data_IF_803576218861
#
_entry.id   IF_803576218861
#
_cell.length_a   1.000
_cell.length_b   1.000
_cell.length_c   1.000
_cell.angle_alpha   90.00
_cell.angle_beta   90.00
_cell.angle_gamma   90.00
#
_symmetry.space_group_name_H-M   'P 1'
#
loop_
_entity.id
_entity.type
_entity.pdbx_description
1 polymer ?
#
# COMPACT_ATOMS: atom_id res chain seq x y z
N UNK A 1 -8.64 -50.03 -0.66
CA UNK A 1 -9.22 -49.04 0.09
C UNK A 1 -10.57 -48.50 -0.85
N UNK A 2 -10.40 -49.04 -2.23
CA UNK A 2 -11.54 -48.99 -3.00
C UNK A 2 -11.95 -47.80 -3.83
N UNK A 3 -11.62 -46.56 -3.20
CA UNK A 3 -11.78 -45.37 -3.72
C UNK A 3 -11.09 -44.55 -5.58
N UNK A 4 -11.65 -44.34 -6.04
CA UNK A 4 -11.30 -44.11 -7.95
C UNK A 4 -10.89 -42.79 -7.91
N UNK A 5 -9.66 -43.02 -9.06
CA UNK A 5 -9.12 -41.61 -9.63
C UNK A 5 -9.98 -41.14 -10.00
N UNK A 6 -9.94 -39.77 -9.76
CA UNK A 6 -10.73 -38.49 -10.01
C UNK A 6 -12.57 -38.36 -9.47
N UNK A 7 -12.57 -39.19 -8.86
CA UNK A 7 -13.87 -39.51 -7.73
C UNK A 7 -13.90 -38.62 -6.70
N UNK A 8 -14.45 -37.93 -5.98
CA UNK A 8 -15.00 -37.39 -4.85
C UNK A 8 -15.40 -38.19 -3.39
N UNK A 9 -15.17 -37.87 -2.65
CA UNK A 9 -14.91 -39.54 -1.34
C UNK A 9 -16.57 -39.26 -0.98
N UNK A 10 -16.83 -40.34 0.03
CA UNK A 10 -18.22 -40.75 0.43
C UNK A 10 -19.39 -41.88 -0.39
N UNK A 11 -20.22 -42.40 0.18
CA UNK A 11 -21.07 -43.06 -0.66
C UNK A 11 -21.27 -42.50 -2.00
N UNK A 12 -21.62 -41.42 -1.88
CA UNK A 12 -22.17 -40.90 -3.40
C UNK A 12 -21.07 -40.16 -4.15
N UNK A 13 -20.01 -40.14 -3.95
CA UNK A 13 -18.83 -39.48 -4.61
C UNK A 13 -18.87 -37.94 -4.05
N UNK A 14 -19.41 -37.45 -3.23
CA UNK A 14 -20.00 -35.97 -3.05
C UNK A 14 -19.00 -35.37 -2.23
N UNK A 15 -17.94 -36.14 -2.34
CA UNK A 15 -16.74 -35.02 -1.44
C UNK A 15 -15.83 -34.46 -2.45
N UNK A 16 -15.26 -33.35 -2.19
CA UNK A 16 -14.89 -32.45 -3.03
C UNK A 16 -13.51 -32.77 -3.33
N UNK A 17 -13.21 -32.98 -4.84
CA UNK A 17 -12.49 -33.92 -5.58
C UNK A 17 -11.13 -32.59 -5.29
N UNK A 18 -11.27 -31.27 -5.74
CA UNK A 18 -10.03 -30.18 -5.01
C UNK A 18 -10.35 -29.81 -3.52
N UNK A 19 -8.85 -29.54 -3.29
CA UNK A 19 -8.85 -29.13 -2.36
C UNK A 19 -9.14 -27.76 -1.84
N UNK A 20 -10.09 -27.32 -1.11
CA UNK A 20 -10.19 -26.14 -0.34
C UNK A 20 -9.88 -24.61 -0.58
N UNK A 21 -9.26 -23.74 -1.31
CA UNK A 21 -8.20 -22.68 -1.40
C UNK A 21 -8.80 -22.14 0.02
N UNK A 22 -7.75 -21.41 0.51
CA UNK A 22 -7.88 -20.64 1.70
C UNK A 22 -7.69 -19.49 1.46
N UNK A 23 -8.16 -17.66 1.49
CA UNK A 23 -7.67 -16.60 1.74
C UNK A 23 -6.59 -16.52 3.11
N UNK A 24 -5.20 -16.45 3.06
CA UNK A 24 -4.80 -16.19 4.30
C UNK A 24 -4.74 -14.47 4.35
N UNK A 25 -4.86 -14.02 5.46
CA UNK A 25 -5.38 -12.27 6.07
C UNK A 25 -3.82 -12.51 6.89
N UNK A 26 -2.90 -11.45 6.09
CA UNK A 26 -1.56 -11.17 6.89
C UNK A 26 -1.45 -10.17 7.55
N UNK A 27 -2.55 -9.21 7.17
CA UNK A 27 -2.40 -8.26 8.10
C UNK A 27 -3.56 -8.05 8.87
N UNK A 28 -3.01 -7.05 10.07
CA UNK A 28 -4.16 -6.37 10.95
C UNK A 28 -5.68 -5.63 10.63
N UNK A 29 -6.02 -5.75 9.75
CA UNK A 29 -7.09 -5.38 8.97
C UNK A 29 -7.90 -5.87 9.39
N UNK A 30 -9.64 -5.32 8.88
CA UNK A 30 -11.13 -5.78 9.73
C UNK A 30 -11.26 -6.58 8.49
N UNK A 31 -12.00 -7.92 8.58
CA UNK A 31 -12.90 -8.49 7.62
C UNK A 31 -13.36 -7.23 6.70
N UNK A 32 -13.18 -7.22 5.16
CA UNK A 32 -14.34 -6.79 4.50
C UNK A 32 -13.46 -5.22 4.19
N UNK A 33 -12.64 -5.16 4.84
CA UNK A 33 -11.66 -3.79 4.71
C UNK A 33 -10.78 -3.53 3.13
N UNK A 34 -11.39 -2.57 2.06
CA UNK A 34 -10.58 -2.48 0.46
C UNK A 34 -10.33 -1.04 0.86
N UNK A 35 -10.10 -0.49 1.90
CA UNK A 35 -9.53 0.63 1.67
C UNK A 35 -8.06 0.45 1.46
N UNK A 36 -7.45 2.06 1.54
CA UNK A 36 -5.76 2.09 0.75
C UNK A 36 -5.28 1.88 2.09
N UNK A 37 -3.84 1.13 1.00
CA UNK A 37 -2.98 0.34 2.28
C UNK A 37 -2.29 1.42 3.53
N UNK A 38 -1.62 1.13 4.12
CA UNK A 38 -0.76 1.34 4.36
C UNK A 38 0.46 2.78 3.76
N UNK A 39 0.69 1.58 2.71
CA UNK A 39 1.47 1.98 1.82
C UNK A 39 1.56 3.02 1.06
N UNK A 40 0.42 4.06 0.91
CA UNK A 40 -0.43 5.05 0.63
C UNK A 40 0.19 6.36 1.60
N UNK A 41 0.30 5.95 2.95
CA UNK A 41 0.41 6.89 3.84
C UNK A 41 2.12 7.47 3.66
N UNK A 42 3.28 6.38 3.00
CA UNK A 42 4.73 6.33 3.68
C UNK A 42 4.53 7.08 2.23
N UNK A 43 3.74 7.39 1.16
CA UNK A 43 3.85 8.22 -0.01
C UNK A 43 3.71 9.93 0.13
N UNK A 44 2.40 9.89 1.07
CA UNK A 44 2.13 10.99 1.39
C UNK A 44 3.01 12.19 2.21
N UNK A 45 3.90 10.95 3.27
CA UNK A 45 4.26 11.48 4.06
C UNK A 45 6.01 12.35 3.14
N UNK A 46 6.23 11.58 2.77
CA UNK A 46 7.42 12.14 1.19
C UNK A 46 7.06 12.97 0.68
N UNK A 47 5.83 13.17 0.17
CA UNK A 47 5.80 14.30 -1.07
C UNK A 47 4.94 15.44 -0.28
N UNK A 48 4.60 15.70 1.28
CA UNK A 48 4.58 16.64 2.21
C UNK A 48 5.66 17.26 2.96
N UNK A 49 6.78 16.25 2.59
CA UNK A 49 8.93 16.02 3.08
C UNK A 49 8.99 17.07 1.89
N UNK A 50 8.84 16.55 0.48
CA UNK A 50 9.73 17.33 -0.23
C UNK A 50 8.68 18.67 -0.46
N UNK A 51 7.90 18.93 -0.54
CA UNK A 51 6.63 20.08 -0.80
C UNK A 51 7.51 20.95 0.47
N UNK A 52 7.70 20.70 1.56
CA UNK A 52 8.53 21.80 2.80
C UNK A 52 10.05 21.52 2.44
N UNK A 53 10.75 20.90 2.04
CA UNK A 53 12.07 21.39 1.23
C UNK A 53 12.20 22.64 0.41
N UNK A 54 11.27 22.30 -0.75
CA UNK A 54 10.79 23.17 -2.08
C UNK A 54 10.73 24.51 -1.50
N UNK A 55 9.79 24.71 -0.51
CA UNK A 55 9.68 26.23 0.12
C UNK A 55 10.91 26.49 0.96
N UNK A 56 11.18 25.43 1.37
CA UNK A 56 12.58 26.26 2.48
C UNK A 56 13.71 26.81 0.75
N UNK A 57 14.01 25.97 0.23
CA UNK A 57 14.46 26.75 -1.12
C UNK A 57 14.39 27.79 -1.82
N UNK A 58 13.13 28.06 -1.91
CA UNK A 58 12.39 28.88 -2.74
C UNK A 58 12.60 30.68 -1.71
N UNK A 59 12.21 30.39 -0.59
CA UNK A 59 12.64 31.16 0.50
C UNK A 59 13.53 31.65 0.41
N UNK A 60 14.58 30.42 0.44
CA UNK A 60 15.95 31.43 0.53
C UNK A 60 16.88 32.00 -0.64
N UNK A 61 15.55 31.32 -1.66
CA UNK A 61 16.40 32.09 -3.25
C UNK A 61 15.54 33.17 -3.03
N UNK A 62 14.66 33.60 -2.40
CA UNK A 62 13.99 35.09 -2.61
C UNK A 62 14.08 35.96 -1.78
N UNK A 63 15.08 35.20 -0.38
CA UNK A 63 15.70 35.83 0.71
C UNK A 63 17.56 36.51 0.09
N UNK A 64 18.03 35.77 -0.67
CA UNK A 64 19.19 36.02 -1.20
C UNK A 64 19.69 36.85 -2.11
N UNK A 65 18.35 37.70 -2.40
CA UNK A 65 18.34 38.32 -3.87
C UNK A 65 17.73 39.85 -3.43
N UNK A 66 18.22 40.69 -1.87
CA UNK A 66 18.22 42.23 -1.81
C UNK A 66 19.43 42.66 -2.47
N UNK A 67 19.08 44.37 -3.40
CA UNK A 67 20.10 44.61 -4.54
C UNK A 67 20.48 45.37 -2.90
N UNK A 68 22.20 45.47 -3.32
CA UNK A 68 23.42 47.02 -2.52
C UNK A 68 22.64 47.63 -2.46
N UNK A 69 22.39 48.62 -2.30
CA UNK A 69 22.08 50.26 -1.97
C UNK A 69 22.82 50.90 -2.00
N UNK A 70 24.33 51.00 -2.51
CA UNK A 70 24.84 51.95 -2.45
C UNK A 70 24.14 53.00 -2.94
N UNK A 71 24.13 54.17 -1.26
CA UNK A 71 23.90 55.54 -1.90
C UNK A 71 24.64 56.37 -0.98
N UNK A 72 25.25 57.23 -2.17
CA UNK A 72 25.83 58.38 -2.10
C UNK A 72 26.50 59.20 -0.68
#
# INVERSE_FOLDING_TARGET
>A
MGWKEGAGLGKHQQGATEPIKVKATNSRKGLGHSGPSMEDKAARILSKTRERYQAIVEKEATAGSSPEQENT
#
